data_IF_064738782681
#
_entry.id   IF_064738782681
#
_cell.length_a   1.000
_cell.length_b   1.000
_cell.length_c   1.000
_cell.angle_alpha   90.00
_cell.angle_beta   90.00
_cell.angle_gamma   90.00
#
_symmetry.space_group_name_H-M   'P 1'
#
loop_
_entity.id
_entity.type
_entity.pdbx_description
1 polymer ?
#
# COMPACT_ATOMS: atom_id res chain seq x y z
N UNK A 1 -15.86 -12.73 -6.82
CA UNK A 1 -16.99 -12.87 -7.49
C UNK A 1 -17.37 -11.37 -8.13
N UNK A 2 -18.55 -10.84 -9.37
CA UNK A 2 -19.32 -10.13 -9.84
C UNK A 2 -19.43 -9.16 -8.64
N UNK A 3 -20.58 -9.69 -7.85
CA UNK A 3 -21.02 -8.98 -6.59
C UNK A 3 -19.85 -8.26 -5.46
N UNK A 4 -18.61 -9.37 -5.20
CA UNK A 4 -17.54 -8.69 -4.50
C UNK A 4 -16.58 -7.37 -4.91
N UNK A 5 -16.61 -7.57 -6.28
CA UNK A 5 -16.07 -6.65 -7.00
C UNK A 5 -16.81 -5.13 -7.23
N UNK A 6 -18.13 -5.23 -7.20
CA UNK A 6 -19.45 -4.06 -6.81
C UNK A 6 -18.74 -3.79 -5.32
N UNK A 7 -18.91 -4.53 -4.72
CA UNK A 7 -18.89 -3.67 -3.60
C UNK A 7 -17.39 -2.74 -2.56
N UNK A 8 -16.84 -3.78 -3.71
CA UNK A 8 -14.94 -3.10 -3.81
C UNK A 8 -14.84 -1.76 -4.27
N UNK A 9 -15.66 -1.90 -5.66
CA UNK A 9 -15.55 -0.55 -6.22
C UNK A 9 -16.11 0.81 -5.71
N UNK A 10 -17.46 0.04 -4.98
CA UNK A 10 -17.88 1.23 -4.37
C UNK A 10 -17.48 1.69 -3.12
N UNK A 11 -16.33 1.28 -2.14
CA UNK A 11 -15.64 1.31 -1.09
C UNK A 11 -14.48 1.80 -1.55
N UNK A 12 -14.30 1.63 -2.90
CA UNK A 12 -12.84 2.48 -3.26
C UNK A 12 -13.02 3.65 -3.48
N UNK A 13 -14.14 3.90 -4.49
CA UNK A 13 -14.56 4.84 -4.86
C UNK A 13 -14.91 6.15 -3.49
N UNK A 14 -15.39 5.59 -2.59
CA UNK A 14 -15.92 6.67 -1.12
C UNK A 14 -14.97 6.45 -0.35
N UNK A 15 -13.90 5.99 -0.31
CA UNK A 15 -12.46 5.69 0.51
C UNK A 15 -11.46 6.21 0.00
N UNK A 16 -11.16 5.92 -1.26
CA UNK A 16 -9.74 6.30 -1.86
C UNK A 16 -9.25 7.28 -2.34
N UNK A 17 -9.28 8.57 -1.72
CA UNK A 17 -9.41 9.98 -2.51
C UNK A 17 -8.10 10.12 -3.33
N UNK A 18 -8.40 10.06 -4.49
CA UNK A 18 -6.95 10.57 -5.45
C UNK A 18 -6.69 11.75 -5.10
N UNK A 19 -5.16 11.27 -5.49
CA UNK A 19 -4.38 12.88 -4.74
C UNK A 19 -3.97 13.66 -6.27
N UNK A 20 -2.47 14.37 -6.31
CA UNK A 20 -2.25 15.03 -7.04
C UNK A 20 -1.62 13.99 -8.42
N UNK A 21 -1.85 14.68 -9.68
CA UNK A 21 -1.21 14.00 -10.68
C UNK A 21 0.42 14.47 -11.38
N UNK A 22 1.17 14.29 -11.57
CA UNK A 22 2.87 14.99 -11.36
C UNK A 22 3.11 15.01 -12.46
N UNK A 23 2.35 13.89 -13.29
CA UNK A 23 2.26 14.36 -15.09
C UNK A 23 2.71 14.84 -16.23
N UNK A 24 3.39 15.49 -16.84
CA UNK A 24 3.14 16.67 -17.70
C UNK A 24 1.88 16.66 -18.52
N UNK A 25 1.31 17.45 -18.35
CA UNK A 25 -0.26 17.56 -19.10
C UNK A 25 -0.28 16.43 -20.35
N UNK A 26 0.94 16.82 -21.02
CA UNK A 26 0.50 15.81 -22.73
C UNK A 26 0.81 14.51 -22.46
N UNK A 27 1.07 14.31 -21.14
CA UNK A 27 1.57 12.50 -21.02
C UNK A 27 0.24 12.29 -19.90
N UNK A 28 -0.56 13.03 -19.41
CA UNK A 28 -1.46 12.16 -18.31
C UNK A 28 -2.34 11.57 -19.13
N UNK A 29 -3.22 10.56 -18.12
CA UNK A 29 -4.42 10.29 -18.80
C UNK A 29 -5.74 10.65 -18.30
N UNK A 30 -6.16 10.64 -19.54
CA UNK A 30 -7.72 11.57 -19.45
C UNK A 30 -8.50 10.70 -18.43
N UNK A 31 -9.56 11.11 -18.13
CA UNK A 31 -10.28 10.86 -16.55
C UNK A 31 -10.57 9.73 -16.90
N UNK A 32 -11.11 8.78 -18.50
CA UNK A 32 -11.90 7.79 -18.42
C UNK A 32 -10.77 6.65 -18.26
N UNK A 33 -9.63 6.81 -18.81
CA UNK A 33 -8.76 6.30 -18.68
C UNK A 33 -8.19 5.98 -17.10
N UNK A 34 -7.71 6.92 -16.60
CA UNK A 34 -8.48 6.55 -15.11
C UNK A 34 -9.59 6.09 -14.63
N UNK A 35 -10.68 5.88 -14.96
CA UNK A 35 -11.85 5.15 -14.21
C UNK A 35 -11.56 3.74 -14.57
N UNK A 36 -10.92 3.41 -15.50
CA UNK A 36 -10.72 2.18 -16.35
C UNK A 36 -9.05 1.24 -15.71
N UNK A 37 -8.28 2.17 -15.27
CA UNK A 37 -7.21 1.71 -14.53
C UNK A 37 -8.39 1.61 -12.65
N UNK A 38 -8.50 2.24 -12.12
CA UNK A 38 -9.73 2.32 -11.21
C UNK A 38 -10.26 0.74 -10.92
N UNK A 39 -11.06 0.54 -12.03
CA UNK A 39 -11.57 -0.39 -12.18
C UNK A 39 -10.79 -1.79 -12.25
N UNK A 40 -9.22 -1.86 -12.96
CA UNK A 40 -8.33 -2.68 -13.44
C UNK A 40 -7.63 -3.21 -11.86
N UNK A 41 -7.37 -2.22 -10.92
CA UNK A 41 -6.46 -2.00 -9.93
C UNK A 41 -6.72 -2.64 -8.68
N UNK A 42 -8.77 -2.39 -8.47
CA UNK A 42 -9.43 -3.27 -7.88
C UNK A 42 -9.52 -4.63 -8.29
N UNK A 43 -9.86 -4.76 -9.59
CA UNK A 43 -9.94 -6.07 -9.74
C UNK A 43 -8.97 -7.12 -9.69
N UNK A 44 -7.72 -6.24 -9.82
CA UNK A 44 -6.19 -6.96 -9.48
C UNK A 44 -6.13 -7.70 -8.10
N UNK A 45 -6.28 -6.40 -7.23
CA UNK A 45 -6.37 -6.74 -5.42
C UNK A 45 -7.37 -8.30 -5.66
N UNK A 46 -8.66 -8.12 -6.24
CA UNK A 46 -9.99 -9.06 -5.66
C UNK A 46 -9.02 -10.51 -6.31
N UNK A 47 -8.23 -10.59 -7.64
CA UNK A 47 -7.94 -11.74 -8.45
C UNK A 47 -6.73 -12.26 -7.42
N UNK A 48 -5.67 -11.22 -6.68
CA UNK A 48 -4.97 -11.78 -6.32
C UNK A 48 -5.36 -12.08 -4.82
N UNK A 49 -6.27 -11.83 -3.95
CA UNK A 49 -6.85 -12.58 -2.68
C UNK A 49 -7.74 -13.91 -3.10
N UNK A 50 -8.07 -14.31 -4.77
CA UNK A 50 -8.28 -15.37 -4.95
C UNK A 50 -7.00 -16.66 -5.15
N UNK A 51 -6.17 -16.02 -6.16
CA UNK A 51 -4.85 -16.64 -5.69
C UNK A 51 -4.24 -17.43 -4.54
N UNK A 52 -4.58 -16.13 -3.51
CA UNK A 52 -3.57 -16.68 -1.93
C UNK A 52 -4.83 -17.55 -1.37
N UNK A 53 -5.87 -17.52 -1.38
CA UNK A 53 -7.16 -18.45 -0.46
C UNK A 53 -8.13 -19.47 -1.37
N UNK A 54 -7.89 -19.37 -2.43
CA UNK A 54 -9.12 -19.65 -2.87
C UNK A 54 -10.40 -19.21 -3.25
N UNK A 55 -11.11 -19.30 -4.10
CA UNK A 55 -12.53 -18.99 -3.90
C UNK A 55 -12.99 -19.99 -4.61
N UNK A 56 -14.40 -20.52 -3.87
CA UNK A 56 -15.67 -21.29 -3.99
C UNK A 56 -16.66 -20.66 -5.05
N UNK A 57 -16.40 -19.23 -5.26
CA UNK A 57 -17.42 -18.30 -5.73
C UNK A 57 -17.29 -18.26 -7.15
N UNK A 58 -16.15 -18.51 -7.49
CA UNK A 58 -15.67 -18.79 -9.01
C UNK A 58 -16.47 -19.34 -10.18
N UNK A 59 -16.65 -19.07 -11.49
CA UNK A 59 -17.84 -19.50 -12.00
C UNK A 59 -17.60 -21.20 -12.31
N UNK A 60 -18.57 -22.22 -12.90
CA UNK A 60 -18.22 -23.35 -12.93
C UNK A 60 -17.34 -23.56 -14.32
N UNK A 61 -16.62 -24.71 -14.12
CA UNK A 61 -15.49 -24.77 -15.43
C UNK A 61 -13.64 -24.03 -14.91
N UNK A 62 -14.41 -23.05 -13.35
CA UNK A 62 -13.03 -22.85 -12.89
C UNK A 62 -12.40 -23.15 -11.72
N UNK A 63 -12.46 -24.82 -11.78
CA UNK A 63 -12.32 -25.63 -10.74
C UNK A 63 -10.82 -26.14 -9.95
N UNK A 64 -10.28 -25.22 -10.96
CA UNK A 64 -8.68 -25.50 -10.55
C UNK A 64 -8.46 -23.56 -10.15
N UNK A 65 -9.05 -23.46 -10.83
CA UNK A 65 -8.70 -21.48 -10.13
C UNK A 65 -9.49 -21.52 -8.65
N UNK A 66 -10.74 -21.98 -8.46
CA UNK A 66 -11.44 -22.43 -6.87
C UNK A 66 -10.38 -22.60 -5.92
N UNK A 67 -9.40 -23.25 -5.79
CA UNK A 67 -8.17 -23.95 -4.70
C UNK A 67 -7.57 -23.01 -4.11
N UNK A 68 -7.10 -22.03 -5.25
CA UNK A 68 -5.74 -21.04 -4.78
C UNK A 68 -4.72 -21.37 -4.27
N UNK A 69 -3.89 -21.31 -3.85
CA UNK A 69 -1.94 -21.69 -3.85
C UNK A 69 -1.94 -21.48 -2.33
N UNK A 70 -2.56 -21.80 -1.67
CA UNK A 70 -2.37 -21.84 0.37
C UNK A 70 -1.28 -20.89 0.59
N UNK A 71 -1.18 -19.98 -0.08
CA UNK A 71 -0.28 -18.81 0.34
C UNK A 71 0.06 -17.73 1.66
N UNK A 72 0.63 -17.90 2.45
CA UNK A 72 0.77 -17.41 3.59
C UNK A 72 1.75 -15.82 3.42
N UNK A 73 2.65 -16.24 2.01
CA UNK A 73 3.23 -14.96 1.81
C UNK A 73 3.18 -15.52 0.02
N UNK A 74 3.05 -13.95 -0.71
CA UNK A 74 3.63 -13.76 -1.70
C UNK A 74 4.27 -12.64 -2.09
N UNK A 75 4.89 -12.14 -3.41
CA UNK A 75 5.19 -10.92 -4.14
C UNK A 75 4.69 -11.02 -5.78
N UNK A 76 4.35 -10.06 -6.17
CA UNK A 76 4.32 -9.78 -7.29
C UNK A 76 5.16 -8.13 -7.87
N UNK A 77 5.66 -9.13 -9.24
CA UNK A 77 6.99 -9.15 -10.03
C UNK A 77 6.64 -7.26 -10.51
N UNK A 78 5.82 -7.02 -11.33
CA UNK A 78 4.96 -5.99 -11.59
C UNK A 78 6.15 -5.26 -12.63
N UNK A 79 7.31 -4.41 -12.38
CA UNK A 79 8.49 -4.30 -13.24
C UNK A 79 9.19 -5.32 -14.01
N UNK A 80 9.41 -5.28 -15.13
CA UNK A 80 9.33 -4.17 -16.16
C UNK A 80 7.85 -4.94 -17.08
N UNK A 81 7.76 -6.15 -17.13
CA UNK A 81 6.99 -6.86 -18.49
C UNK A 81 5.43 -6.38 -18.23
N UNK A 82 5.43 -6.50 -16.78
CA UNK A 82 3.37 -5.99 -16.57
C UNK A 82 3.17 -4.53 -16.68
N UNK A 83 4.21 -3.92 -15.88
CA UNK A 83 3.63 -1.74 -15.38
C UNK A 83 4.48 -1.11 -17.03
N UNK A 84 4.94 -2.24 -17.48
CA UNK A 84 5.21 -1.18 -19.49
C UNK A 84 3.85 -1.58 -20.13
N UNK A 85 2.75 -2.06 -19.62
CA UNK A 85 1.72 -2.27 -20.50
C UNK A 85 0.28 -2.28 -19.61
N UNK A 86 0.25 -2.63 -18.21
CA UNK A 86 -0.77 -2.64 -17.64
C UNK A 86 -0.55 -2.06 -16.28
N UNK A 87 -2.31 -1.31 -15.62
CA UNK A 87 -1.72 -0.70 -14.04
C UNK A 87 -0.85 -1.41 -13.25
N UNK A 88 -0.39 -0.57 -12.35
CA UNK A 88 0.96 -1.22 -11.66
C UNK A 88 -0.02 -1.66 -10.38
N UNK A 89 0.91 -2.56 -9.49
CA UNK A 89 -0.18 -2.90 -8.67
C UNK A 89 0.08 -2.28 -7.21
N UNK A 90 0.06 -1.27 -7.25
CA UNK A 90 0.51 -0.20 -6.29
C UNK A 90 -0.55 -0.27 -4.67
N UNK A 91 -1.88 -0.10 -5.77
CA UNK A 91 -3.26 -0.14 -4.99
C UNK A 91 -3.24 -1.49 -4.15
N UNK A 92 -3.37 -2.72 -4.98
CA UNK A 92 -3.33 -3.95 -4.43
C UNK A 92 -2.08 -4.15 -3.22
N UNK A 93 -1.30 -3.81 -3.54
CA UNK A 93 0.21 -4.14 -2.60
C UNK A 93 0.07 -3.17 -1.03
N UNK A 94 -0.71 -1.75 -1.31
CA UNK A 94 -0.88 -1.27 0.07
C UNK A 94 -1.97 -1.60 0.44
N UNK A 95 -3.25 -2.39 0.21
CA UNK A 95 -4.07 -2.88 1.21
C UNK A 95 -4.25 -3.91 0.97
N UNK A 96 -3.20 -5.32 0.80
CA UNK A 96 -3.55 -6.10 0.89
C UNK A 96 -2.62 -6.30 2.26
N UNK A 97 -1.67 -5.35 2.31
CA UNK A 97 -0.49 -5.41 3.44
C UNK A 97 -1.62 -4.76 4.70
N UNK A 98 -2.13 -3.83 3.98
CA UNK A 98 -3.19 -2.91 4.81
C UNK A 98 -4.09 -3.89 5.65
N UNK A 99 -4.25 -3.38 7.64
CA UNK A 99 -5.38 -4.24 7.99
C UNK A 99 -6.81 -3.89 8.01
N UNK A 100 -7.25 -3.65 6.70
CA UNK A 100 -8.47 -3.56 6.46
C UNK A 100 -9.08 -3.34 5.01
N UNK A 101 -10.01 -3.79 4.55
CA UNK A 101 -10.67 -3.35 2.94
C UNK A 101 -12.14 -2.98 3.12
N UNK A 102 -12.74 -3.05 1.24
CA UNK A 102 -14.01 -3.19 1.81
C UNK A 102 -15.06 -4.03 2.16
N UNK A 103 -14.12 -5.12 3.27
CA UNK A 103 -15.17 -6.08 4.09
C UNK A 103 -15.03 -5.71 5.13
N UNK A 104 -14.04 -4.43 5.53
CA UNK A 104 -13.94 -4.17 7.09
C UNK A 104 -12.60 -4.40 7.63
N UNK A 105 -12.68 -4.76 8.86
CA UNK A 105 -10.90 -5.19 9.71
C UNK A 105 -10.65 -6.27 9.06
N UNK A 106 -9.74 -6.85 8.50
CA UNK A 106 -9.01 -7.90 8.65
C UNK A 106 -7.69 -8.70 8.98
N UNK A 107 -7.10 -9.81 8.79
CA UNK A 107 -5.77 -10.01 8.94
C UNK A 107 -4.97 -9.50 7.38
N UNK A 108 -3.57 -8.91 7.76
CA UNK A 108 -2.87 -8.37 6.91
C UNK A 108 -3.00 -9.86 5.98
N UNK A 109 -2.22 -9.28 4.57
CA UNK A 109 -1.85 -10.53 3.43
C UNK A 109 -0.38 -10.25 3.84
N UNK A 110 0.81 -10.84 3.38
CA UNK A 110 1.64 -10.61 2.90
C UNK A 110 1.93 -10.42 1.58
N UNK A 111 2.59 -9.31 0.80
CA UNK A 111 2.04 -8.94 -0.33
C UNK A 111 3.74 -8.23 -1.07
N UNK A 112 5.02 -8.93 -0.95
CA UNK A 112 6.01 -8.03 -1.54
C UNK A 112 5.80 -7.58 -2.78
N UNK A 113 6.18 -6.08 -2.25
CA UNK A 113 6.44 -5.41 -3.96
C UNK A 113 7.71 -5.89 -4.96
N UNK A 114 7.79 -5.71 -6.01
CA UNK A 114 8.71 -6.54 -7.00
C UNK A 114 8.85 -7.96 -7.10
N UNK A 115 8.04 -8.34 -6.42
CA UNK A 115 8.36 -10.11 -5.58
C UNK A 115 9.86 -9.90 -5.07
N UNK A 116 10.08 -9.40 -4.32
CA UNK A 116 11.24 -9.68 -2.85
C UNK A 116 10.91 -10.68 -2.08
N UNK A 117 11.32 -11.82 -2.47
CA UNK A 117 11.14 -12.74 -1.84
C UNK A 117 11.51 -12.92 -0.28
N UNK A 118 12.67 -12.07 -0.20
CA UNK A 118 13.21 -11.96 1.20
C UNK A 118 12.61 -11.08 2.07
N UNK A 119 12.48 -9.61 1.27
CA UNK A 119 11.48 -8.81 1.85
C UNK A 119 9.97 -9.29 2.60
N UNK A 120 9.83 -10.15 1.56
CA UNK A 120 8.33 -10.82 1.94
C UNK A 120 8.58 -12.10 3.11
N UNK A 121 9.33 -12.63 3.31
CA UNK A 121 9.99 -13.56 4.81
C UNK A 121 10.07 -12.29 6.05
N UNK A 122 10.77 -11.56 5.76
CA UNK A 122 11.07 -10.20 6.80
C UNK A 122 9.95 -9.65 7.13
N UNK A 123 8.50 -9.34 6.16
CA UNK A 123 7.66 -9.17 6.64
C UNK A 123 6.51 -10.47 7.26
N UNK A 124 6.80 -11.67 6.78
CA UNK A 124 5.99 -12.38 7.50
C UNK A 124 6.62 -12.78 8.44
N UNK A 125 7.76 -12.65 9.02
CA UNK A 125 8.59 -12.63 10.48
C UNK A 125 7.47 -11.76 11.47
N UNK A 126 7.98 -10.84 10.90
CA UNK A 126 6.94 -9.49 11.14
C UNK A 126 5.56 -9.73 11.96
N UNK A 127 4.52 -10.36 10.59
CA UNK A 127 3.66 -10.57 10.87
C UNK A 127 3.45 -10.93 12.04
N UNK A 128 4.24 -12.42 12.19
CA UNK A 128 4.06 -13.69 13.04
C UNK A 128 4.42 -13.89 14.85
N UNK A 129 4.77 -12.35 14.42
CA UNK A 129 5.30 -11.88 16.04
C UNK A 129 4.23 -11.31 16.76
N UNK A 130 3.87 -10.35 15.95
CA UNK A 130 2.98 -9.15 16.23
C UNK A 130 1.56 -9.16 15.87
N UNK A 131 1.27 -9.61 14.94
CA UNK A 131 0.03 -9.57 14.05
C UNK A 131 -0.46 -8.55 13.71
N UNK A 132 0.68 -7.38 13.17
CA UNK A 132 0.09 -6.11 12.86
C UNK A 132 0.38 -5.86 11.22
N UNK A 133 0.12 -5.15 11.07
CA UNK A 133 0.84 -4.86 9.37
C UNK A 133 2.31 -4.25 9.37
N UNK A 134 2.62 -4.60 7.95
CA UNK A 134 4.36 -4.62 8.12
C UNK A 134 4.43 -3.67 6.88
N UNK A 135 5.43 -2.89 7.40
CA UNK A 135 6.07 -1.37 5.86
C UNK A 135 6.85 -2.00 5.19
N UNK A 136 6.61 -2.07 4.06
CA UNK A 136 7.35 -2.60 3.00
C UNK A 136 8.50 -0.92 2.83
N UNK A 137 9.14 -1.01 2.45
CA UNK A 137 10.25 0.40 1.94
C UNK A 137 11.54 0.14 1.28
N UNK A 138 11.70 0.87 0.52
CA UNK A 138 13.28 1.07 0.05
C UNK A 138 14.20 1.85 1.12
N UNK A 139 14.90 1.97 1.56
CA UNK A 139 16.33 2.48 2.54
C UNK A 139 16.67 3.39 1.12
N UNK A 140 15.32 4.53 0.63
CA UNK A 140 16.22 5.32 -0.19
C UNK A 140 17.16 6.34 -0.18
N UNK A 141 17.43 6.91 1.08
CA UNK A 141 18.84 7.75 1.23
C UNK A 141 18.71 8.08 2.42
N UNK A 142 19.99 8.00 3.11
CA UNK A 142 20.92 8.86 4.24
C UNK A 142 20.64 10.22 4.00
N UNK A 143 20.08 10.70 5.10
CA UNK A 143 20.35 12.87 5.14
C UNK A 143 21.25 12.73 6.94
N UNK A 144 22.69 13.02 6.91
CA UNK A 144 23.62 13.62 7.25
C UNK A 144 22.77 14.71 7.98
N UNK A 145 22.76 15.78 9.26
CA UNK A 145 22.80 16.80 9.27
C UNK A 145 23.61 18.00 8.55
N UNK A 146 24.66 17.77 8.30
CA UNK A 146 25.32 18.88 7.40
C UNK A 146 24.22 19.03 5.90
N UNK A 147 24.54 17.38 5.46
CA UNK A 147 23.51 17.59 4.12
C UNK A 147 22.28 18.36 3.89
N UNK A 148 21.29 18.01 5.19
CA UNK A 148 20.18 18.85 5.40
C UNK A 148 20.20 20.37 5.62
N UNK A 149 21.28 20.48 6.50
CA UNK A 149 21.75 22.08 6.77
C UNK A 149 21.99 22.95 5.44
N UNK A 150 22.93 22.00 4.83
CA UNK A 150 22.77 22.68 3.02
C UNK A 150 21.97 22.97 2.33
N UNK A 151 21.04 21.85 2.23
CA UNK A 151 19.83 21.56 1.07
C UNK A 151 18.42 22.41 1.61
N UNK A 152 18.83 23.20 2.84
CA UNK A 152 17.18 23.58 3.64
C UNK A 152 17.51 24.77 4.51
N UNK A 153 18.68 25.03 4.96
CA UNK A 153 19.64 26.00 6.16
C UNK A 153 19.14 25.44 7.39
N UNK A 154 18.31 24.13 7.50
CA UNK A 154 17.54 23.57 8.39
C UNK A 154 18.69 22.89 9.25
N UNK A 155 18.44 23.36 11.09
CA UNK A 155 19.68 22.03 11.74
C UNK A 155 18.82 21.11 12.27
N UNK A 156 19.24 20.07 12.06
CA UNK A 156 18.25 18.71 12.84
C UNK A 156 18.30 19.24 14.39
N UNK A 157 17.18 18.27 14.76
CA UNK A 157 16.93 18.68 16.13
C UNK A 157 15.89 17.06 17.34
N UNK A 158 16.41 17.13 17.92
CA UNK A 158 15.80 16.04 18.69
C UNK A 158 16.36 14.71 18.23
N UNK A 159 15.79 14.12 18.39
CA UNK A 159 16.14 12.37 18.16
C UNK A 159 16.88 12.03 16.66
N UNK A 160 16.49 13.08 15.71
CA UNK A 160 17.23 13.06 14.48
C UNK A 160 18.77 13.59 14.46
N UNK A 161 18.88 14.92 15.58
CA UNK A 161 20.69 15.32 15.73
C UNK A 161 21.06 14.05 16.77
N UNK A 162 20.39 13.49 17.33
CA UNK A 162 21.23 12.58 18.29
C UNK A 162 21.64 11.46 17.79
N UNK A 163 20.70 11.29 16.75
CA UNK A 163 21.17 9.60 15.69
C UNK A 163 22.47 9.89 14.58
N UNK A 164 22.64 11.54 14.33
CA UNK A 164 23.54 12.46 13.45
C UNK A 164 22.92 11.92 12.37
N UNK A 165 21.42 12.40 11.72
CA UNK A 165 20.70 11.96 10.81
C UNK A 165 19.70 11.07 10.83
N UNK A 166 19.24 10.68 10.03
CA UNK A 166 17.55 10.13 9.58
C UNK A 166 18.06 9.20 7.97
N UNK A 167 17.23 8.22 7.80
CA UNK A 167 17.16 7.53 6.89
C UNK A 167 15.38 8.00 6.19
N UNK A 168 15.13 7.92 4.97
CA UNK A 168 13.78 8.13 4.47
C UNK A 168 14.05 6.61 3.79
N UNK A 169 12.39 6.49 4.36
CA UNK A 169 12.46 4.62 3.76
C UNK A 169 11.08 5.48 3.35
N UNK A 170 10.78 5.00 1.47
CA UNK A 170 10.34 5.18 1.14
C UNK A 170 9.75 4.29 0.20
N UNK A 171 9.03 3.38 -0.17
CA UNK A 171 8.71 2.69 -1.28
C UNK A 171 7.99 2.97 -2.73
N UNK A 172 8.66 2.16 -3.57
CA UNK A 172 8.14 2.83 -5.23
C UNK A 172 6.54 3.13 -4.95
N UNK A 173 5.61 2.79 -4.34
CA UNK A 173 4.71 3.24 -4.57
C UNK A 173 2.94 2.68 -3.78
N UNK A 174 3.62 1.75 -3.14
CA UNK A 174 3.03 1.27 -2.42
C UNK A 174 3.49 1.07 -0.49
N UNK A 175 2.45 1.66 0.04
CA UNK A 175 2.69 1.17 1.45
C UNK A 175 1.46 0.87 2.34
N UNK A 176 1.23 -0.06 3.52
CA UNK A 176 0.49 -0.18 3.85
C UNK A 176 -0.21 0.70 4.98
N UNK A 177 -1.45 1.31 5.28
CA UNK A 177 -1.99 2.13 5.05
C UNK A 177 -2.11 2.62 6.42
N UNK A 178 -1.67 1.42 7.36
CA UNK A 178 -1.57 1.55 9.00
C UNK A 178 -0.18 2.04 9.70
N UNK A 179 0.25 2.96 8.80
CA UNK A 179 1.80 3.42 8.98
C UNK A 179 1.54 5.01 8.49
N UNK A 180 0.28 5.64 8.35
CA UNK A 180 -0.46 7.03 8.11
C UNK A 180 0.32 7.59 9.38
N UNK A 181 0.29 6.97 10.63
CA UNK A 181 0.12 7.36 12.10
C UNK A 181 -0.66 7.95 12.47
N UNK A 182 -2.03 8.08 12.03
CA UNK A 182 -3.33 8.41 12.65
C UNK A 182 -3.84 7.58 13.67
N UNK A 183 -3.78 6.35 13.81
CA UNK A 183 -4.11 5.64 14.32
C UNK A 183 -3.41 5.72 16.18
N UNK A 184 -3.67 6.26 17.08
CA UNK A 184 -3.84 6.56 18.42
C UNK A 184 -3.46 5.70 19.32
N UNK A 185 -2.94 5.13 20.46
CA UNK A 185 -3.21 4.68 21.88
C UNK A 185 -3.55 5.83 22.41
N UNK A 186 -3.98 5.23 23.83
CA UNK A 186 -4.40 6.64 25.09
C UNK A 186 -3.23 7.17 25.02
N UNK A 187 -2.05 7.30 24.95
CA UNK A 187 -1.66 8.58 25.07
C UNK A 187 -0.97 9.10 24.06
N UNK A 188 -2.09 9.33 22.88
CA UNK A 188 -1.63 10.04 21.89
C UNK A 188 -0.38 9.57 20.71
N UNK A 189 0.37 8.89 21.35
CA UNK A 189 1.14 8.19 20.26
C UNK A 189 0.69 7.07 19.09
N UNK A 190 1.23 7.40 17.62
CA UNK A 190 1.05 6.76 16.35
C UNK A 190 1.23 5.46 16.56
N UNK A 191 0.22 4.10 16.67
CA UNK A 191 0.68 3.21 16.62
C UNK A 191 0.23 1.95 15.40
N UNK A 192 0.64 0.58 15.33
CA UNK A 192 -0.26 0.13 14.30
C UNK A 192 -0.66 -1.33 14.94
N UNK A 193 -2.00 -1.35 15.11
CA UNK A 193 -2.63 -2.77 16.27
C UNK A 193 -3.03 -3.45 15.30
N UNK A 194 -3.30 -4.81 15.85
CA UNK A 194 -3.64 -5.83 15.55
C UNK A 194 -5.07 -5.83 14.69
N UNK A 195 -5.12 -6.14 13.64
CA UNK A 195 -6.37 -5.83 13.02
C UNK A 195 -7.81 -6.09 13.90
N UNK A 196 -7.92 -6.99 15.00
CA UNK A 196 -9.07 -6.91 15.70
C UNK A 196 -9.67 -5.90 16.61
N UNK A 197 -8.27 -5.03 16.69
CA UNK A 197 -8.43 -3.95 17.52
C UNK A 197 -8.88 -2.49 16.74
N UNK A 198 -9.00 -2.93 15.53
CA UNK A 198 -9.26 -1.52 14.70
C UNK A 198 -11.00 -1.48 15.00
N UNK A 199 -10.96 -0.52 14.29
CA UNK A 199 -12.43 0.75 14.87
C UNK A 199 -12.69 1.14 13.32
N UNK A 200 -13.65 1.09 12.93
CA UNK A 200 -14.39 2.03 12.01
C UNK A 200 -13.76 3.56 11.46
N UNK A 201 -13.38 3.96 13.07
CA UNK A 201 -13.00 5.05 13.24
C UNK A 201 -11.05 5.46 12.83
N UNK A 202 -10.50 3.97 13.21
CA UNK A 202 -9.48 3.98 12.52
C UNK A 202 -9.20 3.85 11.52
N UNK A 203 -9.81 3.26 10.70
CA UNK A 203 -10.11 3.00 9.69
C UNK A 203 -10.16 4.40 8.64
N UNK A 204 -11.29 4.68 8.91
CA UNK A 204 -11.48 6.18 8.50
C UNK A 204 -10.43 6.94 8.98
N UNK A 205 -9.31 7.18 9.90
CA UNK A 205 -8.18 8.17 10.13
C UNK A 205 -7.55 7.75 9.05
N UNK A 206 -7.22 6.62 8.87
CA UNK A 206 -5.80 6.20 8.00
C UNK A 206 -6.74 6.32 6.34
N UNK A 207 -7.87 6.13 6.31
CA UNK A 207 -7.98 6.17 4.33
C UNK A 207 -8.32 7.76 4.54
N UNK A 208 -8.73 8.62 5.50
CA UNK A 208 -8.82 10.18 5.57
C UNK A 208 -7.23 10.79 5.30
N UNK A 209 -6.03 10.48 5.81
CA UNK A 209 -5.15 10.67 5.79
C UNK A 209 -3.86 10.46 4.61
N UNK A 210 -5.06 9.59 3.78
CA UNK A 210 -3.67 8.76 2.69
C UNK A 210 -4.56 9.48 1.03
N UNK A 211 -3.88 9.81 -0.13
CA UNK A 211 -4.31 9.63 -1.12
C UNK A 211 -3.84 8.80 -2.15
N UNK A 212 -4.20 8.87 -3.12
CA UNK A 212 -3.82 7.65 -4.11
C UNK A 212 -3.47 8.77 -5.32
N UNK A 213 -2.33 9.05 -5.62
CA UNK A 213 -1.63 9.76 -6.65
C UNK A 213 -1.22 8.90 -8.17
N UNK A 214 -1.32 9.31 -8.94
CA UNK A 214 -1.12 8.89 -10.23
C UNK A 214 0.30 8.27 -10.78
N UNK A 215 0.37 7.47 -10.94
CA UNK A 215 1.80 6.58 -11.45
C UNK A 215 2.37 7.40 -12.13
N UNK A 216 3.85 7.55 -11.47
CA UNK A 216 4.55 8.50 -12.51
C UNK A 216 4.84 7.34 -14.16
N UNK A 217 4.14 7.91 -15.46
CA UNK A 217 3.99 7.14 -16.50
C UNK A 217 5.15 6.71 -17.08
N UNK A 218 6.59 7.29 -16.78
CA UNK A 218 7.86 7.71 -16.90
C UNK A 218 8.31 6.23 -16.78
N UNK A 219 7.66 5.45 -15.39
CA UNK A 219 7.97 5.01 -14.70
C UNK A 219 6.94 3.52 -15.32
N UNK A 220 5.92 3.92 -15.24
CA UNK A 220 4.97 2.95 -14.62
C UNK A 220 3.76 2.91 -16.20
N UNK A 221 4.40 2.80 -17.46
CA UNK A 221 3.49 3.07 -18.74
C UNK A 221 1.80 2.82 -18.49
N UNK A 222 1.95 1.62 -17.87
CA UNK A 222 0.25 1.09 -18.14
C UNK A 222 -0.43 2.22 -16.86
N UNK A 223 0.03 3.19 -16.15
CA UNK A 223 -0.65 3.95 -15.13
C UNK A 223 -0.49 2.70 -13.84
N UNK A 224 -1.74 3.19 -12.92
CA UNK A 224 -2.11 2.64 -11.54
C UNK A 224 -2.01 4.14 -10.58
N UNK A 225 -2.10 3.46 -9.41
CA UNK A 225 -2.44 4.75 -8.35
C UNK A 225 -1.80 4.39 -6.74
N UNK A 226 -0.68 5.25 -6.95
CA UNK A 226 0.16 5.00 -5.80
C UNK A 226 -0.10 5.53 -4.00
N UNK A 227 0.34 4.70 -2.88
CA UNK A 227 -0.50 5.14 -1.82
C UNK A 227 0.50 5.90 -0.69
N UNK A 228 0.06 7.66 -0.67
CA UNK A 228 0.61 8.43 -0.22
C UNK A 228 -0.14 8.45 0.93
N UNK A 229 0.92 8.49 1.67
CA UNK A 229 0.72 9.48 3.03
C UNK A 229 2.11 10.08 3.71
N UNK A 230 1.69 11.05 5.20
CA UNK A 230 3.57 11.23 5.89
C UNK A 230 3.51 10.74 6.96
N UNK A 231 4.06 9.90 7.61
CA UNK A 231 4.08 9.17 9.07
C UNK A 231 3.87 9.79 10.07
N UNK A 232 3.32 10.03 10.66
CA UNK A 232 2.91 11.02 11.93
C UNK A 232 4.03 10.88 13.11
N UNK A 233 5.05 11.65 13.36
CA UNK A 233 6.16 11.02 14.57
C UNK A 233 5.18 10.27 15.76
N UNK A 234 5.83 8.96 15.50
CA UNK A 234 5.50 7.92 17.16
C UNK A 234 6.45 8.50 17.79
N UNK A 235 6.13 8.81 18.92
CA UNK A 235 6.57 9.06 20.17
C UNK A 235 7.23 7.71 20.54
N UNK A 236 8.38 7.44 20.46
CA UNK A 236 9.20 6.34 21.06
C UNK A 236 9.99 6.88 22.49
#
# INVERSE_FOLDING_TARGET
TRQSLKKALKWTKENCKEGFDKNPDWFKKSDKEKEEAWEFVVKMMCIIKDLYNGNENLPDGAEEEKVGHNAICGGFQGQRQWTDFYPNCDFPEALLNTSFDWNGARETYVLATENDTLNGVSMLFGKLLTNTAQLFSDVRTYWSPEAVKKATGYELEGVAKESKGFLHLINSGASALDFCGEVKDENGNGIVKPFWEMTDKDIKACTDATTWNAADLGYFRGGGFSSRFFNKKRNA
#
